data_IF_611418413988
#
_entry.id   IF_611418413988
#
_cell.length_a   1.000
_cell.length_b   1.000
_cell.length_c   1.000
_cell.angle_alpha   90.00
_cell.angle_beta   90.00
_cell.angle_gamma   90.00
#
_symmetry.space_group_name_H-M   'P 1'
#
loop_
_entity.id
_entity.type
_entity.pdbx_description
1 polymer ?
#
# COMPACT_ATOMS: atom_id res chain seq x y z
N UNK A 1 17.75 6.38 -0.78
CA UNK A 1 18.04 7.77 0.36
C UNK A 1 19.97 8.51 -0.19
N UNK A 2 20.99 7.29 0.24
CA UNK A 2 22.19 8.38 0.67
C UNK A 2 22.63 9.35 -1.23
N UNK A 3 22.04 8.60 -2.57
CA UNK A 3 21.92 9.47 -4.05
C UNK A 3 21.34 10.53 -3.56
N UNK A 4 19.84 11.00 -2.79
CA UNK A 4 19.41 11.90 -2.90
C UNK A 4 19.40 12.78 -1.69
N UNK A 5 20.36 12.41 -0.79
CA UNK A 5 21.04 13.34 0.48
C UNK A 5 22.28 14.17 0.01
N UNK A 6 22.96 12.96 -1.42
CA UNK A 6 24.41 13.03 -1.69
C UNK A 6 24.02 14.73 -2.58
N UNK A 7 23.25 14.77 -3.21
CA UNK A 7 22.33 15.93 -4.45
C UNK A 7 21.97 17.32 -3.53
N UNK A 8 22.30 16.89 -2.08
CA UNK A 8 21.78 18.59 -1.07
C UNK A 8 19.74 18.51 -0.90
N UNK A 9 19.04 17.58 -0.86
CA UNK A 9 18.00 17.16 -0.61
C UNK A 9 17.88 16.23 1.10
N UNK A 10 17.02 16.89 1.47
CA UNK A 10 16.11 16.31 2.78
C UNK A 10 15.35 14.93 2.35
N UNK A 11 15.59 14.00 2.98
CA UNK A 11 14.79 12.91 2.69
C UNK A 11 13.55 12.62 4.34
N UNK A 12 12.34 12.23 4.10
CA UNK A 12 11.98 11.86 5.34
C UNK A 12 11.80 10.24 4.51
N UNK A 13 12.23 9.41 5.86
CA UNK A 13 12.31 7.95 5.30
C UNK A 13 10.75 7.70 6.51
N UNK A 14 9.94 7.41 5.53
CA UNK A 14 8.37 6.66 6.04
C UNK A 14 8.90 5.22 6.72
N UNK A 15 9.90 4.62 6.60
CA UNK A 15 9.89 3.12 7.09
C UNK A 15 8.39 2.47 6.11
N UNK A 16 8.01 1.09 6.53
CA UNK A 16 7.19 0.68 5.82
C UNK A 16 5.79 1.32 6.13
N UNK A 17 5.17 1.13 4.75
CA UNK A 17 3.71 1.77 4.50
C UNK A 17 3.23 1.25 3.07
N UNK A 18 2.35 1.38 2.98
CA UNK A 18 1.59 0.79 1.37
C UNK A 18 1.89 1.87 0.29
N UNK A 19 1.81 1.46 -0.93
CA UNK A 19 2.10 2.73 -1.87
C UNK A 19 1.23 4.11 -1.53
N UNK A 20 -0.31 3.61 -1.90
CA UNK A 20 -1.39 4.73 -1.35
C UNK A 20 -0.87 5.66 -0.10
N UNK A 21 -0.57 4.89 1.23
CA UNK A 21 -0.04 5.60 2.05
C UNK A 21 1.09 6.81 1.72
N UNK A 22 2.02 6.38 0.95
CA UNK A 22 3.26 7.49 0.96
C UNK A 22 2.85 8.09 -0.36
N UNK A 23 2.17 8.20 -1.02
CA UNK A 23 1.27 8.70 -1.99
C UNK A 23 0.59 9.98 -1.23
N UNK A 24 -0.42 9.73 -0.47
CA UNK A 24 -1.22 10.55 0.49
C UNK A 24 -0.13 11.37 1.50
N UNK A 25 1.07 10.92 2.17
CA UNK A 25 2.36 11.75 2.94
C UNK A 25 2.50 12.82 1.61
N UNK A 26 3.03 12.27 0.53
CA UNK A 26 3.49 13.00 -0.25
C UNK A 26 2.68 14.40 -0.46
N UNK A 27 1.74 14.34 -0.70
CA UNK A 27 0.42 14.82 -1.05
C UNK A 27 0.17 15.73 -0.21
N UNK A 28 0.44 15.17 0.99
CA UNK A 28 0.08 16.57 2.87
C UNK A 28 1.63 17.35 2.44
N UNK A 29 2.26 16.67 2.45
CA UNK A 29 3.83 17.74 2.32
C UNK A 29 3.23 18.78 1.17
N UNK A 30 3.04 19.01 -0.21
CA UNK A 30 2.80 20.01 -0.96
C UNK A 30 3.83 20.26 -1.57
N UNK A 31 5.06 19.84 -1.34
CA UNK A 31 6.16 20.40 -2.01
C UNK A 31 7.30 19.07 -2.44
N UNK A 32 6.67 18.58 -1.66
CA UNK A 32 7.71 17.11 -1.56
C UNK A 32 7.65 15.67 -2.88
N UNK A 33 8.21 15.52 -3.23
CA UNK A 33 8.14 14.21 -4.48
C UNK A 33 9.02 12.84 -3.80
N UNK A 34 8.08 11.85 -3.56
CA UNK A 34 7.94 10.39 -3.30
C UNK A 34 8.64 9.18 -4.20
N UNK A 35 9.18 8.58 -3.23
CA UNK A 35 10.16 7.18 -4.12
C UNK A 35 9.87 5.94 -3.09
N UNK A 36 8.89 5.08 -3.77
CA UNK A 36 8.19 4.08 -2.92
C UNK A 36 9.40 3.08 -3.47
N UNK A 37 9.67 1.79 -3.10
CA UNK A 37 10.49 0.79 -2.96
C UNK A 37 9.51 -0.43 -3.02
N UNK A 38 9.35 -0.36 -4.10
CA UNK A 38 8.19 -2.02 -4.37
C UNK A 38 8.35 -2.03 -5.76
N UNK A 39 8.18 -3.74 -5.93
CA UNK A 39 8.02 -4.18 -7.66
C UNK A 39 6.50 -4.41 -7.26
N UNK A 40 5.81 -4.00 -6.68
CA UNK A 40 4.18 -4.10 -6.62
C UNK A 40 4.25 -5.32 -5.82
N UNK A 41 2.87 -6.54 -7.32
CA UNK A 41 2.73 -7.89 -7.58
C UNK A 41 3.55 -9.02 -8.08
N UNK A 42 4.83 -8.11 -8.52
CA UNK A 42 6.31 -8.78 -9.35
C UNK A 42 6.37 -10.27 -7.74
N UNK A 43 7.05 -11.37 -8.20
CA UNK A 43 7.52 -12.50 -7.26
C UNK A 43 8.23 -11.97 -6.19
N UNK A 44 8.87 -12.83 -5.35
CA UNK A 44 9.99 -12.11 -4.51
C UNK A 44 11.22 -11.76 -4.62
N UNK A 45 11.77 -12.21 -5.63
CA UNK A 45 13.11 -12.05 -6.92
C UNK A 45 13.07 -10.68 -7.58
N UNK A 46 11.88 -10.25 -7.31
CA UNK A 46 11.85 -8.75 -7.79
C UNK A 46 11.95 -7.32 -7.05
N UNK A 47 12.39 -6.24 -6.95
CA UNK A 47 12.63 -5.43 -6.46
C UNK A 47 12.63 -3.92 -7.73
N UNK A 48 12.22 -3.03 -7.21
CA UNK A 48 12.33 -1.41 -7.86
C UNK A 48 12.19 -0.45 -7.18
N UNK A 49 10.93 0.52 -7.92
CA UNK A 49 10.64 2.11 -7.42
C UNK A 49 9.77 2.78 -8.04
N UNK A 50 8.95 3.06 -7.43
CA UNK A 50 7.72 3.80 -8.25
C UNK A 50 8.40 5.42 -7.50
N UNK A 51 8.13 6.80 -8.71
CA UNK A 51 8.33 7.92 -8.14
C UNK A 51 7.01 8.45 -8.29
N UNK A 52 6.70 9.14 -6.90
CA UNK A 52 5.55 10.06 -6.85
C UNK A 52 5.80 11.79 -6.85
N UNK A 53 5.11 12.81 -7.59
CA UNK A 53 5.13 13.87 -7.54
C UNK A 53 4.30 14.80 -6.70
N UNK A 54 4.77 15.82 -6.55
CA UNK A 54 4.09 16.84 -5.55
C UNK A 54 2.61 16.51 -5.28
N UNK A 55 1.69 16.51 -5.83
CA UNK A 55 0.32 16.04 -5.86
C UNK A 55 0.14 14.76 -5.63
N UNK A 56 0.79 14.04 -5.02
CA UNK A 56 0.58 12.41 -5.08
C UNK A 56 0.81 11.49 -5.56
N UNK A 57 0.58 11.79 -6.96
CA UNK A 57 0.05 10.76 -8.49
C UNK A 57 1.87 10.21 -8.40
N UNK A 58 1.73 8.89 -9.16
CA UNK A 58 2.92 8.61 -10.00
C UNK A 58 3.34 9.83 -11.31
N UNK A 59 4.69 9.64 -10.91
CA UNK A 59 4.95 10.59 -12.18
C UNK A 59 4.56 9.97 -13.67
N UNK A 60 4.63 11.43 -14.46
CA UNK A 60 4.12 11.42 -15.70
C UNK A 60 5.12 10.73 -16.83
N UNK A 61 4.61 10.01 -17.88
CA UNK A 61 5.85 9.39 -18.68
C UNK A 61 6.90 10.42 -19.38
N UNK A 62 6.39 11.41 -19.53
CA UNK A 62 7.90 12.52 -19.93
C UNK A 62 8.77 13.03 -18.65
N UNK A 63 8.16 12.95 -17.50
CA UNK A 63 9.34 13.29 -16.68
C UNK A 63 9.90 11.95 -16.41
N UNK A 64 9.49 10.53 -16.66
CA UNK A 64 10.21 9.48 -16.36
C UNK A 64 11.13 9.42 -17.68
N UNK A 65 10.78 9.62 -18.88
CA UNK A 65 12.10 9.96 -19.96
C UNK A 65 13.02 11.05 -19.38
N UNK A 66 12.68 11.74 -19.04
CA UNK A 66 13.48 12.69 -18.11
C UNK A 66 14.55 12.05 -17.40
N UNK A 67 13.86 11.10 -16.63
CA UNK A 67 14.67 10.58 -15.59
C UNK A 67 15.55 9.69 -16.31
N UNK A 68 15.28 8.68 -17.17
CA UNK A 68 15.89 7.68 -17.86
C UNK A 68 16.87 8.15 -18.76
N UNK A 69 17.02 9.77 -19.34
CA UNK A 69 17.65 10.58 -20.28
C UNK A 69 18.92 11.02 -19.10
N UNK A 70 18.50 11.16 -17.93
CA UNK A 70 19.85 11.82 -17.10
C UNK A 70 20.83 10.62 -16.93
N UNK A 71 19.99 9.63 -16.47
CA UNK A 71 20.89 8.24 -15.98
C UNK A 71 22.31 7.89 -16.34
N UNK A 72 22.32 7.59 -17.63
CA UNK A 72 23.56 7.03 -18.81
C UNK A 72 24.30 8.55 -18.91
N UNK A 73 24.30 9.87 -18.66
CA UNK A 73 25.37 10.98 -18.33
C UNK A 73 26.61 11.04 -17.55
N UNK A 74 25.82 10.02 -16.57
CA UNK A 74 26.70 9.71 -15.19
C UNK A 74 27.28 11.07 -14.81
N UNK A 75 26.96 12.22 -15.14
CA UNK A 75 27.57 13.61 -14.77
C UNK A 75 26.43 13.74 -13.19
N UNK A 76 26.78 13.15 -12.19
CA UNK A 76 26.19 13.58 -10.68
C UNK A 76 27.28 14.30 -9.90
N UNK A 77 26.53 15.52 -9.58
CA UNK A 77 27.12 16.21 -9.03
C UNK A 77 26.66 16.06 -7.08
N UNK A 78 27.65 16.04 -6.21
CA UNK A 78 27.63 15.66 -5.47
C UNK A 78 27.77 17.32 -4.62
N UNK A 79 26.76 17.47 -3.29
CA UNK A 79 26.45 18.59 -2.76
C UNK A 79 28.08 19.03 -1.88
N UNK A 80 27.84 20.12 -1.81
CA UNK A 80 28.84 20.54 -0.44
C UNK A 80 28.56 20.59 0.92
N UNK A 81 27.16 20.61 0.86
CA UNK A 81 25.89 20.46 1.67
C UNK A 81 24.90 18.84 2.03
N UNK A 82 25.49 18.31 1.92
CA UNK A 82 24.52 16.82 2.18
C UNK A 82 23.14 17.30 2.86
N UNK A 83 21.94 16.99 1.96
CA UNK A 83 20.88 16.89 3.03
C UNK A 83 20.69 15.86 4.25
N UNK A 84 19.56 15.94 4.78
CA UNK A 84 19.39 15.37 6.46
C UNK A 84 18.31 14.21 6.15
N UNK A 85 18.79 13.10 6.40
CA UNK A 85 17.25 12.02 6.58
C UNK A 85 16.88 12.06 8.28
N UNK A 86 15.67 12.20 7.81
CA UNK A 86 14.62 12.32 8.97
C UNK A 86 13.79 11.06 8.91
N UNK A 87 13.34 10.60 10.60
CA UNK A 87 12.18 9.91 10.33
C UNK A 87 11.12 10.50 11.14
N UNK A 88 9.65 11.04 10.09
CA UNK A 88 9.39 11.46 10.50
C UNK A 88 7.75 10.69 11.80
N UNK A 89 7.75 10.68 12.88
CA UNK A 89 6.77 10.87 13.91
C UNK A 89 5.61 9.86 13.01
N UNK A 90 5.20 8.97 13.43
CA UNK A 90 4.27 7.86 12.80
C UNK A 90 3.21 8.49 11.64
N UNK A 91 4.04 8.00 10.49
CA UNK A 91 3.83 8.69 9.43
C UNK A 91 2.77 8.07 8.69
N UNK A 92 3.09 6.06 8.85
CA UNK A 92 1.20 5.91 8.66
C UNK A 92 -0.14 6.86 9.34
N UNK A 93 0.12 6.89 11.01
CA UNK A 93 -0.87 7.52 11.59
C UNK A 93 -1.67 8.85 11.11
N UNK A 94 -0.99 9.62 9.96
CA UNK A 94 -1.42 10.39 9.57
C UNK A 94 -2.46 9.83 8.33
N UNK A 95 -2.09 8.81 7.66
CA UNK A 95 -2.62 8.43 6.53
C UNK A 95 -3.97 7.37 6.94
N UNK A 96 -3.68 6.88 8.23
CA UNK A 96 -4.76 6.24 8.82
C UNK A 96 -6.24 6.60 9.28
N UNK A 97 -5.48 8.01 10.04
CA UNK A 97 -6.86 8.72 10.83
C UNK A 97 -7.63 9.55 9.50
N UNK A 98 -6.61 9.69 8.53
CA UNK A 98 -7.26 10.25 7.24
C UNK A 98 -8.08 9.45 6.89
N UNK A 99 -8.43 8.00 6.44
CA UNK A 99 -8.63 7.00 6.26
C UNK A 99 -10.14 6.98 6.91
N UNK A 100 -9.50 6.81 8.26
CA UNK A 100 -11.04 6.72 9.20
C UNK A 100 -12.03 8.30 9.50
N UNK A 101 -11.52 9.54 8.33
CA UNK A 101 -12.73 10.87 8.47
C UNK A 101 -14.07 9.90 7.63
N UNK A 102 -13.34 9.08 6.61
CA UNK A 102 -14.66 8.68 5.38
C UNK A 102 -15.02 7.59 5.76
N UNK A 103 -14.65 7.21 6.50
CA UNK A 103 -15.42 5.77 7.17
C UNK A 103 -16.24 5.81 8.32
N UNK A 104 -15.76 6.98 9.40
CA UNK A 104 -17.02 7.56 10.94
C UNK A 104 -17.74 8.21 10.51
N UNK A 105 -18.47 8.88 9.27
CA UNK A 105 -19.52 9.19 8.14
C UNK A 105 -20.56 7.97 8.07
N UNK A 106 -20.27 7.03 8.16
CA UNK A 106 -21.30 5.73 8.29
C UNK A 106 -21.52 4.89 9.73
N UNK A 107 -22.72 4.73 9.88
CA UNK A 107 -22.86 4.22 10.96
C UNK A 107 -22.58 2.02 10.30
N UNK A 108 -21.05 2.05 10.82
CA UNK A 108 -20.92 0.24 10.67
C UNK A 108 -21.86 -0.19 11.90
N UNK A 109 -22.56 -1.16 11.66
CA UNK A 109 -22.94 -1.69 12.73
C UNK A 109 -21.55 -2.64 13.47
N UNK A 110 -21.87 -2.44 14.27
CA UNK A 110 -20.69 -2.85 15.40
C UNK A 110 -20.93 -4.21 16.02
N UNK A 111 -19.53 -5.19 15.62
CA UNK A 111 -19.66 -6.83 15.96
C UNK A 111 -19.96 -7.32 13.88
N UNK A 112 -19.83 -6.34 12.87
CA UNK A 112 -19.55 -7.65 11.76
C UNK A 112 -18.16 -8.15 11.80
N UNK A 113 -17.79 -9.43 11.04
CA UNK A 113 -16.76 -9.59 10.85
C UNK A 113 -16.33 -10.09 9.17
N UNK A 114 -14.94 -9.15 9.10
CA UNK A 114 -14.65 -9.41 8.02
C UNK A 114 -12.91 -10.07 8.14
N UNK A 115 -12.39 -11.10 7.06
CA UNK A 115 -11.69 -11.86 6.51
C UNK A 115 -10.36 -10.82 5.82
N UNK A 116 -9.67 -10.87 6.24
CA UNK A 116 -7.93 -9.99 5.27
C UNK A 116 -6.92 -10.61 5.23
N UNK A 117 -7.05 -10.90 3.64
CA UNK A 117 -5.71 -11.46 3.15
C UNK A 117 -4.74 -10.48 2.77
N UNK A 118 -3.48 -10.24 3.60
CA UNK A 118 -2.81 -9.36 3.62
C UNK A 118 -1.53 -9.50 2.53
N UNK A 119 -1.47 -10.42 2.45
CA UNK A 119 -0.56 -11.51 1.29
C UNK A 119 0.75 -11.26 1.83
N UNK A 120 1.31 -11.42 3.23
CA UNK A 120 2.21 -10.93 3.65
C UNK A 120 2.94 -9.87 2.87
N UNK A 121 1.93 -8.63 2.60
CA UNK A 121 2.50 -7.27 2.74
C UNK A 121 2.62 -6.42 3.56
N UNK A 122 2.42 -5.37 2.79
CA UNK A 122 2.68 -4.26 3.53
C UNK A 122 1.22 -3.65 4.24
N UNK A 123 0.22 -4.00 3.31
CA UNK A 123 -1.32 -3.54 3.89
C UNK A 123 -1.49 -4.55 5.00
N UNK A 124 -0.81 -5.20 5.76
CA UNK A 124 -0.94 -6.02 7.17
C UNK A 124 -0.63 -4.45 8.43
N UNK A 125 -0.13 -3.45 7.99
CA UNK A 125 -0.27 -2.22 8.61
C UNK A 125 -1.18 -1.00 8.24
N UNK A 126 -1.98 -1.47 7.49
CA UNK A 126 -3.38 -0.62 7.04
C UNK A 126 -4.63 -1.16 7.43
N UNK A 127 -5.31 -2.35 6.41
CA UNK A 127 -6.79 -2.67 6.43
C UNK A 127 -7.16 -3.18 7.51
N UNK A 128 -6.68 -4.17 8.43
CA UNK A 128 -6.97 -4.61 9.56
C UNK A 128 -6.82 -3.69 10.76
N UNK A 129 -5.85 -2.93 10.31
CA UNK A 129 -5.85 -1.90 11.80
C UNK A 129 -6.97 -0.85 11.74
N UNK A 130 -7.32 -0.29 9.63
CA UNK A 130 -8.98 0.63 10.08
C UNK A 130 -9.71 -0.17 10.67
N UNK A 131 -10.43 -1.62 9.93
CA UNK A 131 -11.44 -2.13 10.19
C UNK A 131 -11.50 -2.50 11.27
N UNK A 132 -10.47 -2.77 12.80
CA UNK A 132 -10.50 -2.57 13.75
C UNK A 132 -11.21 -1.78 14.67
N UNK A 133 -10.18 0.02 14.09
CA UNK A 133 -10.94 0.87 14.31
C UNK A 133 -12.43 1.39 14.51
N UNK A 134 -12.98 1.14 13.19
CA UNK A 134 -14.36 1.15 13.00
C UNK A 134 -14.96 -0.08 13.50
N UNK A 135 -14.89 -0.82 14.80
CA UNK A 135 -15.19 -1.57 15.37
C UNK A 135 -15.79 -3.24 14.87
N UNK A 136 -15.00 -3.54 13.48
CA UNK A 136 -15.25 -4.99 12.93
C UNK A 136 -14.48 -5.95 13.67
N UNK A 137 -15.13 -7.40 13.90
CA UNK A 137 -14.15 -8.25 14.20
C UNK A 137 -13.58 -8.61 12.96
N UNK A 138 -11.81 -8.64 13.16
CA UNK A 138 -11.38 -8.93 11.80
C UNK A 138 -10.16 -10.21 11.75
N UNK A 139 -10.35 -10.89 11.25
CA UNK A 139 -9.14 -12.46 11.15
C UNK A 139 -8.57 -11.67 9.95
N UNK A 140 -7.44 -12.09 10.34
CA UNK A 140 -6.43 -12.36 9.26
C UNK A 140 -6.06 -13.40 8.74
N UNK A 141 -5.28 -12.93 7.57
CA UNK A 141 -4.46 -14.30 6.79
C UNK A 141 -3.44 -13.81 6.39
N UNK A 142 -2.10 -14.13 6.56
CA UNK A 142 -1.00 -14.34 5.43
C UNK A 142 -0.50 -12.62 6.51
N UNK A 143 -0.88 -12.12 7.62
CA UNK A 143 -0.76 -11.05 8.33
C UNK A 143 0.72 -10.62 9.02
N UNK A 144 1.79 -11.22 8.88
CA UNK A 144 3.22 -11.41 9.03
C UNK A 144 3.58 -11.00 7.86
N UNK A 145 4.16 -9.70 7.65
CA UNK A 145 5.12 -8.81 6.58
C UNK A 145 6.34 -9.76 6.37
N UNK A 146 6.47 -10.33 5.39
CA UNK A 146 7.38 -11.22 4.73
C UNK A 146 7.73 -11.09 3.46
N UNK A 147 8.79 -10.56 2.55
CA UNK A 147 9.21 -10.50 1.15
C UNK A 147 8.94 -11.70 0.71
N UNK A 148 9.27 -12.55 1.09
CA UNK A 148 9.28 -14.06 0.65
C UNK A 148 7.71 -14.31 -0.53
N UNK A 149 6.78 -13.57 0.65
CA UNK A 149 5.16 -14.27 0.41
C UNK A 149 4.79 -15.47 0.24
N UNK A 150 5.27 -15.66 1.22
CA UNK A 150 5.00 -17.52 1.97
C UNK A 150 3.40 -18.01 1.87
N UNK A 151 2.48 -17.40 2.18
CA UNK A 151 0.79 -17.70 1.86
C UNK A 151 0.57 -17.54 0.40
N UNK A 152 0.86 -16.99 0.39
CA UNK A 152 0.65 -16.68 -1.70
C UNK A 152 1.47 -16.25 -2.45
N UNK A 153 1.62 -15.66 -3.75
CA UNK A 153 2.45 -14.61 -4.44
C UNK A 153 1.33 -13.54 -4.09
N UNK A 154 2.64 -12.56 -4.62
CA UNK A 154 2.25 -11.05 -4.51
C UNK A 154 0.62 -10.50 -4.86
N UNK A 155 0.35 -11.12 -5.69
CA UNK A 155 -0.80 -10.79 -7.04
C UNK A 155 -2.08 -11.67 -5.92
N UNK A 156 -3.51 -11.28 -5.60
CA UNK A 156 -4.47 -11.49 -5.49
C UNK A 156 -5.39 -12.01 -6.18
N UNK A 157 -5.03 -13.06 -7.22
CA UNK A 157 -5.54 -13.93 -8.56
C UNK A 157 -6.84 -14.57 -7.45
N UNK A 158 -7.72 -14.91 -8.57
CA UNK A 158 -8.53 -15.69 -8.00
C UNK A 158 -8.59 -17.20 -7.34
N UNK A 159 -7.23 -17.65 -8.59
CA UNK A 159 -6.57 -18.79 -8.20
C UNK A 159 -5.97 -18.71 -7.13
N UNK A 160 -5.27 -18.24 -6.31
CA UNK A 160 -4.44 -18.18 -5.23
C UNK A 160 -5.58 -17.91 -3.88
N UNK A 161 -7.20 -17.53 -3.93
CA UNK A 161 -7.40 -16.75 -2.51
C UNK A 161 -8.66 -18.15 -2.06
N UNK A 162 -8.59 -19.59 -2.27
CA UNK A 162 -9.15 -20.21 -1.47
C UNK A 162 -8.65 -20.14 -0.47
N UNK A 163 -8.05 -19.86 0.13
CA UNK A 163 -7.49 -20.16 1.57
C UNK A 163 -8.78 -18.57 2.17
N UNK A 164 -8.24 -17.68 1.46
CA UNK A 164 -9.84 -16.37 1.69
C UNK A 164 -11.05 -17.01 1.81
N UNK A 165 -11.57 -17.38 0.69
CA UNK A 165 -12.89 -17.84 0.57
C UNK A 165 -13.11 -19.26 1.66
N UNK A 166 -12.02 -19.72 1.79
CA UNK A 166 -12.12 -20.71 2.73
C UNK A 166 -12.62 -20.28 4.59
N UNK A 167 -11.73 -19.27 4.84
CA UNK A 167 -11.99 -18.59 5.66
C UNK A 167 -13.51 -17.69 5.98
N UNK A 168 -13.52 -17.29 5.42
CA UNK A 168 -15.30 -16.03 4.92
C UNK A 168 -15.86 -17.04 5.43
N UNK A 169 -16.51 -18.20 4.73
CA UNK A 169 -17.04 -18.99 4.95
C UNK A 169 -17.29 -19.69 6.47
N UNK A 170 -16.10 -20.09 6.76
CA UNK A 170 -15.27 -20.97 8.12
C UNK A 170 -16.12 -19.90 9.33
N UNK A 171 -15.67 -18.53 9.18
CA UNK A 171 -15.54 -17.20 10.20
C UNK A 171 -17.12 -16.75 10.39
N UNK A 172 -17.71 -17.00 9.29
CA UNK A 172 -19.47 -16.68 8.83
C UNK A 172 -18.89 -14.87 8.43
N UNK A 173 -17.96 -14.41 7.52
CA UNK A 173 -17.92 -13.17 7.30
C UNK A 173 -18.80 -12.74 6.38
N UNK A 174 -18.98 -11.50 6.96
CA UNK A 174 -19.49 -10.30 5.91
C UNK A 174 -19.19 -10.36 4.83
N UNK A 175 -18.01 -10.16 4.13
CA UNK A 175 -17.00 -10.43 3.11
C UNK A 175 -15.01 -10.70 3.48
N UNK A 176 -14.71 -10.96 2.31
CA UNK A 176 -13.40 -10.99 2.84
C UNK A 176 -12.46 -9.95 1.84
N UNK A 177 -11.39 -9.79 1.98
CA UNK A 177 -10.32 -8.72 0.99
C UNK A 177 -8.84 -9.25 1.12
N UNK A 178 -8.59 -9.30 -0.09
CA UNK A 178 -7.30 -9.33 -0.26
C UNK A 178 -6.38 -8.30 -0.84
N UNK A 179 -5.33 -8.11 -0.37
CA UNK A 179 -4.41 -6.84 -1.09
C UNK A 179 -3.12 -7.67 -1.30
N UNK A 180 -2.64 -6.94 -2.29
CA UNK A 180 -1.13 -6.62 -2.79
C UNK A 180 -0.33 -6.51 -2.01
N UNK A 181 1.22 -6.83 -2.56
CA UNK A 181 2.58 -6.78 -1.69
C UNK A 181 2.41 -5.25 -1.31
N UNK A 182 1.93 -4.21 -2.33
CA UNK A 182 2.71 -2.57 -2.07
C UNK A 182 0.88 -2.40 -1.45
N UNK A 183 0.27 -2.80 -1.24
CA UNK A 183 -1.15 -2.50 -1.18
C UNK A 183 -2.24 -1.22 -1.74
N UNK A 184 -2.03 -1.50 -3.12
CA UNK A 184 -2.88 -0.51 -3.85
C UNK A 184 -3.94 -1.71 -4.43
N UNK A 185 -4.07 -2.73 -4.60
CA UNK A 185 -5.38 -3.24 -5.11
C UNK A 185 -5.87 -4.38 -3.74
N UNK A 186 -6.91 -4.12 -4.30
CA UNK A 186 -8.04 -5.07 -3.59
C UNK A 186 -9.15 -5.99 -4.16
N UNK A 187 -9.11 -6.96 -3.75
CA UNK A 187 -9.70 -8.21 -4.83
C UNK A 187 -10.51 -8.63 -3.18
N UNK A 188 -12.28 -8.72 -3.56
CA UNK A 188 -13.13 -8.94 -2.45
C UNK A 188 -13.42 -10.23 -3.21
N UNK A 189 -14.03 -10.90 -1.69
CA UNK A 189 -14.88 -12.46 -1.81
C UNK A 189 -15.65 -12.52 -1.21
N UNK A 190 -17.10 -12.26 -1.28
CA UNK A 190 -18.37 -12.74 -1.01
C UNK A 190 -18.65 -13.43 0.72
N UNK A 191 -20.03 -13.50 1.41
CA UNK A 191 -19.69 -14.05 2.40
C UNK A 191 -20.23 -15.59 1.91
N UNK A 192 -20.56 -16.20 0.50
CA UNK A 192 -20.35 -17.31 0.02
C UNK A 192 -18.47 -17.70 -0.49
N UNK A 193 -17.99 -16.96 -0.01
CA UNK A 193 -16.63 -17.33 -1.08
C UNK A 193 -16.44 -17.80 -2.24
N UNK A 194 -17.08 -16.49 -3.12
CA UNK A 194 -16.98 -16.60 -4.86
C UNK A 194 -16.49 -14.62 -4.60
N UNK A 195 -15.29 -15.52 -5.38
CA UNK A 195 -14.15 -14.01 -5.54
C UNK A 195 -14.71 -13.23 -6.89
N UNK A 196 -14.82 -11.89 -6.53
CA UNK A 196 -15.01 -10.74 -7.32
C UNK A 196 -13.99 -9.85 -7.70
N UNK A 197 -14.27 -9.94 -9.45
CA UNK A 197 -13.07 -8.94 -10.14
C UNK A 197 -13.12 -7.34 -9.54
N UNK A 198 -11.71 -6.46 -10.11
CA UNK A 198 -12.12 -5.09 -9.41
C UNK A 198 -13.49 -4.50 -10.03
N UNK A 199 -13.53 -4.92 -11.09
CA UNK A 199 -14.53 -3.98 -12.17
C UNK A 199 -16.10 -4.26 -11.57
N UNK A 200 -16.32 -5.06 -10.73
CA UNK A 200 -17.73 -5.72 -10.12
C UNK A 200 -17.85 -4.51 -9.00
N UNK A 201 -16.49 -4.75 -8.32
CA UNK A 201 -16.45 -3.77 -7.08
C UNK A 201 -16.33 -2.69 -7.73
N UNK A 202 -15.92 -1.60 -8.49
CA UNK A 202 -15.71 -0.59 -9.00
C UNK A 202 -17.16 -0.13 -8.93
N UNK A 203 -17.82 -1.17 -10.03
CA UNK A 203 -19.57 -1.10 -10.31
C UNK A 203 -20.59 -0.62 -9.14
N UNK A 204 -20.02 -1.23 -7.70
CA UNK A 204 -20.67 -1.08 -6.63
C UNK A 204 -20.36 0.07 -5.88
N UNK A 205 -19.18 0.52 -6.30
CA UNK A 205 -19.04 1.60 -5.20
C UNK A 205 -19.22 3.01 -6.14
N UNK A 206 -20.17 3.68 -5.69
CA UNK A 206 -20.59 5.09 -6.52
C UNK A 206 -21.03 6.17 -4.87
#
# INVERSE_FOLDING_TARGET
>A
MAGILAHGNDVEDCGQTTTPGLQFLVKLAGDAAGVMITASHNPPEYNGFKVVDSDGVEIARDKEETIEGLFPRKSWRVSKSPGQRTNPPQPLERYLSSLGTYVARKKVEKRVTVVVDTGNGVAALTTPVLLRRIGCRVVTINDNIDGRFPGRTSEPRPENLGPLAAAVRQEKAVFGVAHDGDGDRAIFVDETGAVHSGDKSLTLIE
#
